data_IF_199824535075
#
_entry.id   IF_199824535075
#
_cell.length_a   1.000
_cell.length_b   1.000
_cell.length_c   1.000
_cell.angle_alpha   90.00
_cell.angle_beta   90.00
_cell.angle_gamma   90.00
#
_symmetry.space_group_name_H-M   'P 1'
#
loop_
_entity.id
_entity.type
_entity.pdbx_description
1 polymer ?
#
# COMPACT_ATOMS: atom_id res chain seq x y z
N UNK A 1 -12.90 35.59 -46.84
CA UNK A 1 -11.57 35.01 -45.96
C UNK A 1 -11.04 35.93 -44.91
N UNK A 2 -10.64 35.07 -43.90
CA UNK A 2 -10.88 33.60 -43.20
C UNK A 2 -11.36 33.11 -42.14
N UNK A 3 -11.38 32.09 -42.45
CA UNK A 3 -11.99 31.51 -40.99
C UNK A 3 -10.73 30.50 -40.26
N UNK A 4 -10.46 30.74 -39.00
CA UNK A 4 -9.92 29.68 -38.10
C UNK A 4 -9.90 30.54 -36.82
N UNK A 5 -10.89 30.53 -35.95
CA UNK A 5 -10.71 30.76 -34.39
C UNK A 5 -10.86 30.01 -33.59
N UNK A 6 -10.69 28.59 -33.70
CA UNK A 6 -11.71 28.01 -32.89
C UNK A 6 -11.06 26.83 -32.87
N UNK A 7 -9.42 26.51 -32.67
CA UNK A 7 -9.27 25.01 -32.25
C UNK A 7 -7.68 25.00 -31.25
N UNK A 8 -8.14 25.90 -29.99
CA UNK A 8 -7.08 25.89 -29.21
C UNK A 8 -7.72 25.62 -28.20
N UNK A 9 -8.66 24.57 -27.60
CA UNK A 9 -8.91 24.15 -26.02
C UNK A 9 -9.51 23.06 -26.43
N UNK A 10 -8.36 21.66 -26.76
CA UNK A 10 -8.92 20.65 -26.93
C UNK A 10 -7.15 19.89 -26.54
N UNK A 11 -6.45 19.70 -25.99
CA UNK A 11 -5.09 19.19 -25.57
C UNK A 11 -4.31 19.08 -24.27
N UNK A 12 -5.56 19.23 -22.96
CA UNK A 12 -4.59 19.04 -21.63
C UNK A 12 -5.50 18.04 -20.81
N UNK A 13 -6.40 17.19 -21.20
CA UNK A 13 -6.91 16.59 -20.43
C UNK A 13 -6.58 14.86 -20.34
N UNK A 14 -5.57 14.66 -20.87
CA UNK A 14 -5.13 12.91 -20.88
C UNK A 14 -4.37 12.19 -20.33
N UNK A 15 -3.18 13.20 -18.86
CA UNK A 15 -2.88 12.56 -18.28
C UNK A 15 -2.94 11.97 -17.33
N UNK A 16 -3.88 11.94 -16.29
CA UNK A 16 -4.25 11.33 -15.52
C UNK A 16 -4.15 9.53 -15.42
N UNK A 17 -4.54 9.18 -16.44
CA UNK A 17 -5.76 7.82 -16.68
C UNK A 17 -3.95 6.78 -16.32
N UNK A 18 -2.66 6.87 -16.51
CA UNK A 18 -1.93 5.95 -16.29
C UNK A 18 -1.42 5.38 -15.01
N UNK A 19 -1.66 6.80 -14.28
CA UNK A 19 -1.12 6.37 -12.38
C UNK A 19 -2.11 5.28 -11.82
N UNK A 20 -3.44 5.30 -11.71
CA UNK A 20 -4.47 4.56 -11.46
C UNK A 20 -4.31 2.96 -12.16
N UNK A 21 -4.00 2.81 -13.62
CA UNK A 21 -3.89 1.41 -13.81
C UNK A 21 -2.45 0.62 -13.42
N UNK A 22 -1.84 1.45 -12.89
CA UNK A 22 -0.45 0.78 -12.29
C UNK A 22 -0.93 0.12 -10.84
N UNK A 23 -1.58 0.85 -10.16
CA UNK A 23 -2.19 0.51 -8.86
C UNK A 23 -2.92 -0.70 -8.49
N UNK A 24 -3.58 -0.48 -9.68
CA UNK A 24 -4.97 -1.79 -10.00
C UNK A 24 -3.91 -3.19 -9.94
N UNK A 25 -2.65 -3.06 -11.30
CA UNK A 25 -1.98 -4.09 -11.67
C UNK A 25 -1.22 -4.71 -10.12
N UNK A 26 -0.61 -4.03 -9.92
CA UNK A 26 -0.09 -3.99 -8.24
C UNK A 26 -1.06 -4.81 -7.10
N UNK A 27 -1.77 -4.35 -7.51
CA UNK A 27 -2.92 -4.94 -6.29
C UNK A 27 -3.23 -6.53 -6.51
N UNK A 28 -3.65 -6.53 -7.85
CA UNK A 28 -3.91 -7.91 -8.52
C UNK A 28 -2.43 -8.61 -8.39
N UNK A 29 -1.65 -8.34 -8.72
CA UNK A 29 -0.35 -8.78 -8.30
C UNK A 29 0.33 -9.24 -7.05
N UNK A 30 0.34 -8.44 -6.36
CA UNK A 30 0.05 -8.54 -4.77
C UNK A 30 -0.79 -9.57 -4.03
N UNK A 31 -1.96 -9.86 -4.48
CA UNK A 31 -2.75 -10.55 -3.85
C UNK A 31 -2.90 -11.82 -4.36
N UNK A 32 -2.12 -12.10 -5.46
CA UNK A 32 -1.64 -13.63 -6.39
C UNK A 32 -0.68 -14.28 -5.51
N UNK A 33 0.90 -13.08 -5.32
CA UNK A 33 1.78 -13.51 -5.47
C UNK A 33 2.78 -13.35 -4.13
N UNK A 34 2.03 -12.26 -3.35
CA UNK A 34 2.18 -11.80 -2.24
C UNK A 34 3.90 -10.66 -2.53
N UNK A 35 3.93 -10.64 -3.93
CA UNK A 35 5.12 -9.90 -4.21
C UNK A 35 5.83 -8.27 -3.55
N UNK A 36 6.94 -8.48 -2.93
CA UNK A 36 7.13 -6.93 -2.07
C UNK A 36 7.24 -5.71 -3.14
N UNK A 37 7.57 -5.95 -4.26
CA UNK A 37 7.70 -4.97 -5.85
C UNK A 37 6.19 -4.23 -5.87
N UNK A 38 5.37 -4.86 -5.96
CA UNK A 38 3.49 -4.97 -5.68
C UNK A 38 2.94 -4.44 -4.64
N UNK A 39 3.59 -4.66 -3.93
CA UNK A 39 3.68 -4.22 -2.14
C UNK A 39 3.96 -2.58 -2.01
N UNK A 40 5.21 -2.37 -2.69
CA UNK A 40 5.84 -1.12 -2.32
C UNK A 40 4.83 -0.07 -3.40
N UNK A 41 4.66 -0.08 -4.40
CA UNK A 41 3.82 0.41 -5.13
C UNK A 41 2.67 1.25 -4.70
N UNK A 42 2.01 -0.68 -3.98
CA UNK A 42 0.40 -0.41 -3.46
C UNK A 42 0.72 1.22 -2.31
N UNK A 43 2.08 0.92 -1.27
CA UNK A 43 2.27 1.60 -0.04
C UNK A 43 1.80 2.82 -0.59
N UNK A 44 3.20 3.21 -1.42
CA UNK A 44 2.82 4.23 -2.47
C UNK A 44 1.35 5.67 -2.99
N UNK A 45 0.66 4.44 -3.04
CA UNK A 45 -0.90 5.65 -3.04
C UNK A 45 -1.60 5.29 -1.75
N UNK A 46 -0.87 4.45 -0.68
CA UNK A 46 -2.00 5.09 1.08
C UNK A 46 -1.45 6.41 1.48
N UNK A 47 -2.83 6.66 1.75
CA UNK A 47 -2.71 7.92 2.50
C UNK A 47 -3.50 7.47 4.07
N UNK A 48 -3.06 8.98 4.88
CA UNK A 48 -3.35 8.55 6.10
C UNK A 48 -5.16 9.31 6.14
N UNK A 49 -6.38 8.59 6.58
CA UNK A 49 -7.63 9.07 6.34
C UNK A 49 -8.47 7.95 5.30
N UNK A 50 -7.26 7.22 4.71
CA UNK A 50 -8.29 6.34 3.32
C UNK A 50 -9.24 5.05 4.51
N UNK A 51 -10.32 5.41 3.49
CA UNK A 51 -11.15 4.46 4.17
C UNK A 51 -10.46 2.59 4.19
N UNK A 52 -10.90 1.89 5.15
CA UNK A 52 -10.55 0.78 5.37
C UNK A 52 -11.00 -0.02 4.40
N UNK A 53 -12.42 -0.13 3.90
CA UNK A 53 -12.48 -1.21 2.40
C UNK A 53 -11.75 -0.67 1.16
N UNK A 54 -11.13 0.66 1.40
CA UNK A 54 -10.43 0.96 -0.02
C UNK A 54 -9.06 0.07 -0.10
N UNK A 55 -8.21 0.22 1.43
CA UNK A 55 -6.88 -0.32 1.50
C UNK A 55 -7.32 -1.74 1.43
N UNK A 56 -8.04 -2.59 2.33
CA UNK A 56 -8.93 -3.90 1.53
C UNK A 56 -8.98 -4.05 0.32
N UNK A 57 -9.53 -3.09 -0.29
CA UNK A 57 -9.61 -3.61 -1.69
C UNK A 57 -8.19 -3.40 -2.46
N UNK A 58 -7.25 -2.89 -1.97
CA UNK A 58 -5.95 -3.00 -2.72
C UNK A 58 -4.99 -4.10 -2.29
N UNK A 59 -4.97 -4.27 -0.58
CA UNK A 59 -3.72 -5.33 -0.47
C UNK A 59 -4.65 -6.76 -0.33
N UNK A 60 -5.98 -6.67 -0.25
CA UNK A 60 -6.80 -8.43 0.11
C UNK A 60 -6.71 -8.46 1.69
N UNK A 61 -7.04 -9.76 2.17
CA UNK A 61 -7.13 -10.04 3.46
C UNK A 61 -6.09 -9.96 3.98
N UNK A 62 -5.53 -9.41 5.39
CA UNK A 62 -4.45 -9.46 6.26
C UNK A 62 -3.64 -11.22 6.47
N UNK A 63 -2.39 -11.49 6.56
CA UNK A 63 -2.00 -12.40 6.94
C UNK A 63 -2.56 -12.69 8.12
N UNK A 64 -1.86 -11.72 9.23
CA UNK A 64 -2.48 -11.45 10.97
C UNK A 64 -2.46 -10.39 10.90
N UNK A 65 -3.33 -10.44 12.16
CA UNK A 65 -4.21 -9.47 12.92
C UNK A 65 -3.94 -9.42 14.35
N UNK A 66 -3.01 -9.51 15.22
CA UNK A 66 -2.77 -10.06 16.77
C UNK A 66 -4.01 -9.01 17.98
N UNK A 67 -4.18 -8.09 16.99
CA UNK A 67 -5.26 -6.82 17.40
C UNK A 67 -6.11 -6.31 16.73
N UNK A 68 -7.43 -6.20 17.32
CA UNK A 68 -8.06 -5.72 16.20
C UNK A 68 -7.96 -4.36 16.00
N UNK A 69 -7.88 -3.89 14.78
CA UNK A 69 -7.19 -2.19 13.66
C UNK A 69 -6.03 -2.64 13.39
N UNK A 70 -4.82 -3.87 14.07
CA UNK A 70 -3.90 -3.70 13.65
C UNK A 70 -3.66 -5.01 12.50
N UNK A 71 -2.79 -4.61 11.46
CA UNK A 71 -3.39 -5.60 10.81
C UNK A 71 -2.14 -5.58 9.56
N UNK A 72 -1.64 -6.89 9.53
CA UNK A 72 0.02 -7.26 9.22
C UNK A 72 -0.43 -8.24 7.58
N UNK A 73 0.48 -7.38 6.24
CA UNK A 73 0.58 -8.17 5.21
C UNK A 73 2.22 -8.37 4.81
N UNK A 74 2.15 -9.45 4.76
CA UNK A 74 3.93 -10.02 4.62
C UNK A 74 4.05 -10.13 2.42
N UNK A 75 5.24 -9.79 2.55
CA UNK A 75 5.73 -9.99 0.99
C UNK A 75 6.53 -11.21 1.24
N UNK A 76 6.94 -11.68 -0.26
CA UNK A 76 7.64 -12.37 -0.70
C UNK A 76 9.43 -12.15 -0.34
N UNK A 77 9.83 -10.72 -0.47
CA UNK A 77 10.98 -10.21 0.72
C UNK A 77 11.34 -11.01 2.28
N UNK A 78 12.76 -11.45 1.87
CA UNK A 78 13.10 -11.67 3.50
C UNK A 78 14.38 -10.51 3.49
N UNK A 79 14.57 -10.24 4.95
CA UNK A 79 15.88 -9.12 4.73
C UNK A 79 16.70 -9.92 6.03
N UNK A 80 17.86 -10.39 5.91
CA UNK A 80 19.00 -10.44 6.90
C UNK A 80 18.97 -9.00 8.26
N UNK A 81 18.78 -9.15 8.96
CA UNK A 81 19.27 -9.09 10.81
C UNK A 81 20.11 -9.19 11.35
N UNK A 82 21.36 -8.51 11.87
CA UNK A 82 21.72 -8.83 12.52
C UNK A 82 21.22 -9.12 13.89
N UNK A 83 21.38 -9.98 14.74
CA UNK A 83 21.68 -10.30 16.40
C UNK A 83 22.11 -10.30 17.10
N UNK A 84 21.65 -9.14 18.64
CA UNK A 84 22.77 -9.18 19.00
C UNK A 84 23.41 -10.36 19.20
N UNK A 85 22.57 -11.36 19.73
CA UNK A 85 22.65 -12.72 20.81
C UNK A 85 23.15 -13.69 20.12
N UNK A 86 22.68 -13.90 18.56
CA UNK A 86 22.61 -15.62 18.01
C UNK A 86 23.06 -15.36 16.48
N UNK A 87 23.39 -14.28 16.04
CA UNK A 87 23.93 -14.03 14.51
C UNK A 87 22.87 -12.88 13.79
N UNK A 88 23.10 -13.88 12.65
CA UNK A 88 21.91 -13.25 11.54
C UNK A 88 20.44 -13.73 11.21
N UNK A 89 19.85 -13.21 11.59
CA UNK A 89 17.72 -13.95 11.71
C UNK A 89 17.99 -13.32 9.93
N UNK A 90 16.60 -14.10 9.72
CA UNK A 90 15.69 -13.48 8.60
C UNK A 90 14.86 -13.53 8.23
N UNK A 91 14.37 -11.97 8.52
CA UNK A 91 12.96 -11.49 8.97
C UNK A 91 11.58 -11.13 7.80
N UNK A 92 10.65 -11.62 7.53
CA UNK A 92 9.51 -10.96 6.58
C UNK A 92 10.20 -9.68 6.30
N UNK A 93 10.01 -8.95 5.01
CA UNK A 93 9.67 -7.75 4.91
C UNK A 93 7.67 -7.44 4.67
N UNK A 94 7.25 -6.58 5.43
CA UNK A 94 5.96 -6.40 5.08
C UNK A 94 5.49 -5.01 5.25
N UNK A 95 3.82 -4.70 5.42
CA UNK A 95 3.20 -3.82 5.51
C UNK A 95 2.67 -3.46 6.67
N UNK A 96 2.69 -3.23 8.12
CA UNK A 96 1.48 -3.29 9.05
C UNK A 96 0.60 -1.96 8.60
N UNK A 97 -0.40 -2.31 8.98
CA UNK A 97 -1.43 -0.77 8.54
C UNK A 97 -2.34 -0.29 10.20
N UNK A 98 -2.54 0.52 10.73
CA UNK A 98 -3.00 1.01 11.89
C UNK A 98 -4.32 1.37 11.46
N UNK A 99 -5.59 0.93 12.10
CA UNK A 99 -6.92 1.89 12.19
C UNK A 99 -7.28 2.36 13.25
N UNK A 100 -6.24 2.13 14.88
CA UNK A 100 -6.92 2.74 16.14
C UNK A 100 -6.19 4.45 15.75
N UNK A 101 -6.85 5.31 16.19
CA UNK A 101 -6.72 6.23 16.70
C UNK A 101 -6.06 6.94 17.70
N UNK A 102 -5.16 8.13 17.95
CA UNK A 102 -4.43 8.09 18.76
C UNK A 102 -4.45 8.18 20.42
N UNK A 103 -6.11 7.57 20.61
CA UNK A 103 -6.80 7.34 22.16
C UNK A 103 -7.39 6.00 22.02
N UNK A 104 -6.33 4.88 21.01
CA UNK A 104 -6.74 3.75 21.09
C UNK A 104 -8.01 3.35 20.68
N UNK A 105 -8.88 4.46 20.05
CA UNK A 105 -10.39 3.89 19.49
C UNK A 105 -10.17 3.31 18.09
N UNK A 106 -10.94 2.54 17.85
CA UNK A 106 -11.02 2.06 16.43
C UNK A 106 -11.72 2.61 15.26
N UNK A 107 -11.20 2.99 14.45
CA UNK A 107 -11.79 4.06 13.28
C UNK A 107 -11.51 2.92 12.30
N UNK A 108 -12.61 3.41 11.01
CA UNK A 108 -12.76 2.80 9.85
C UNK A 108 -11.91 3.81 8.53
N UNK A 109 -10.95 4.27 8.66
CA UNK A 109 -9.76 5.03 8.19
C UNK A 109 -8.46 4.74 8.70
N UNK A 110 -7.78 4.46 7.48
CA UNK A 110 -6.09 4.81 8.36
C UNK A 110 -5.64 5.41 8.64
N UNK A 111 -5.29 5.13 10.14
CA UNK A 111 -3.93 6.01 11.14
C UNK A 111 -2.98 5.99 10.38
N UNK A 112 -2.57 5.03 10.49
CA UNK A 112 -0.78 4.47 10.23
C UNK A 112 -0.42 3.50 9.15
N UNK A 113 0.79 3.45 8.71
CA UNK A 113 1.13 2.64 8.10
C UNK A 113 2.57 2.44 7.82
N UNK A 114 3.04 1.46 7.86
CA UNK A 114 4.70 0.66 7.53
C UNK A 114 4.99 0.07 7.02
N UNK A 115 6.29 0.21 6.12
CA UNK A 115 6.65 -0.60 5.63
C UNK A 115 7.90 -1.34 5.80
N UNK A 116 8.31 -2.48 5.75
CA UNK A 116 9.56 -2.97 6.71
C UNK A 116 9.86 -3.84 6.88
N UNK A 117 10.58 -4.39 7.95
CA UNK A 117 10.71 -5.88 8.65
C UNK A 117 9.63 -5.59 9.22
N UNK A 118 8.93 -7.54 9.28
CA UNK A 118 7.97 -7.34 10.18
C UNK A 118 8.39 -9.12 10.86
N UNK A 119 8.36 -9.24 12.35
CA UNK A 119 8.99 -10.23 12.86
C UNK A 119 8.88 -9.93 14.42
N UNK A 120 9.02 -10.71 15.41
CA UNK A 120 9.56 -10.47 16.79
C UNK A 120 11.51 -11.05 16.76
#
# INVERSE_FOLDING_TARGET
MIRILWVLISVSFVLVACADQSVQQASASYKKNHDYASLERIVAHLNKGMKREKVENLLGEPDYSPTEGQYYYSSDRREAIEGTDQGTREVSVGLVVEYRDKNENLTNELQEFQLGAIGE
#
